data_IF_502958153860
#
_entry.id   IF_502958153860
#
_cell.length_a   1.000
_cell.length_b   1.000
_cell.length_c   1.000
_cell.angle_alpha   90.00
_cell.angle_beta   90.00
_cell.angle_gamma   90.00
#
_symmetry.space_group_name_H-M   'P 1'
#
loop_
_entity.id
_entity.type
_entity.pdbx_description
1 polymer ?
#
# COMPACT_ATOMS: atom_id res chain seq x y z
N UNK A 1 15.74 15.72 19.28
CA UNK A 1 15.96 15.56 17.77
C UNK A 1 17.37 15.87 17.59
N UNK A 2 18.83 15.43 17.82
CA UNK A 2 19.97 15.72 17.20
C UNK A 2 20.24 16.36 15.92
N UNK A 3 21.31 17.07 15.55
CA UNK A 3 21.41 17.17 13.99
C UNK A 3 21.38 16.07 13.50
N UNK A 4 22.09 15.14 13.76
CA UNK A 4 22.56 13.48 13.52
C UNK A 4 21.54 12.81 12.98
N UNK A 5 20.76 13.03 14.07
CA UNK A 5 19.36 12.37 14.07
C UNK A 5 18.15 12.57 12.51
N UNK A 6 18.17 14.01 12.31
CA UNK A 6 17.82 14.82 11.11
C UNK A 6 18.71 14.27 9.83
N UNK A 7 20.02 14.36 9.82
CA UNK A 7 20.84 13.72 8.95
C UNK A 7 20.58 12.64 8.57
N UNK A 8 20.28 11.31 9.33
CA UNK A 8 20.36 10.14 9.32
C UNK A 8 19.00 10.26 8.47
N UNK A 9 17.87 10.58 8.97
CA UNK A 9 16.58 10.37 8.39
C UNK A 9 16.36 10.88 6.92
N UNK A 10 17.27 12.03 6.47
CA UNK A 10 17.22 12.53 5.46
C UNK A 10 17.83 11.66 4.23
N UNK A 11 19.08 10.93 5.19
CA UNK A 11 20.15 9.49 4.15
C UNK A 11 18.99 8.38 3.96
N UNK A 12 18.41 7.80 5.14
CA UNK A 12 17.30 6.83 5.29
C UNK A 12 16.37 7.18 3.76
N UNK A 13 15.83 8.12 4.17
CA UNK A 13 14.94 8.51 2.98
C UNK A 13 15.46 8.73 1.50
N UNK A 14 16.41 9.21 1.17
CA UNK A 14 17.02 9.64 -0.31
C UNK A 14 17.74 7.91 -0.51
N UNK A 15 18.09 7.10 0.29
CA UNK A 15 18.43 5.28 -0.12
C UNK A 15 16.81 4.32 0.07
N UNK A 16 15.95 5.02 0.26
CA UNK A 16 14.69 4.17 -0.10
C UNK A 16 14.18 3.68 -1.21
N UNK A 17 13.63 2.93 -1.54
CA UNK A 17 13.48 1.88 -2.74
C UNK A 17 12.74 2.84 -3.39
N UNK A 18 12.46 2.70 -4.46
CA UNK A 18 11.86 3.85 -5.08
C UNK A 18 10.62 4.02 -5.29
N UNK A 19 10.09 2.41 -4.80
CA UNK A 19 8.65 2.13 -4.51
C UNK A 19 8.17 2.63 -3.41
N UNK A 20 9.12 3.22 -2.32
CA UNK A 20 8.66 3.85 -1.04
C UNK A 20 9.11 5.53 -1.41
N UNK A 21 9.93 5.68 -1.91
CA UNK A 21 9.92 7.34 -2.39
C UNK A 21 9.10 7.60 -3.24
N UNK A 22 8.44 7.30 -4.07
CA UNK A 22 7.24 7.38 -5.12
C UNK A 22 5.82 7.20 -4.21
N UNK A 23 5.55 7.23 -3.44
CA UNK A 23 4.43 6.40 -2.65
C UNK A 23 3.72 8.08 -2.12
N UNK A 24 2.24 7.78 -3.12
CA UNK A 24 1.38 9.01 -2.77
C UNK A 24 1.09 9.51 -1.75
N UNK A 25 1.22 10.90 -1.66
CA UNK A 25 0.84 11.56 -0.29
C UNK A 25 -0.71 12.11 -0.36
N UNK A 26 -0.81 12.37 -1.36
CA UNK A 26 -2.22 12.98 -1.64
C UNK A 26 -3.60 12.05 -2.31
N UNK A 27 -4.69 12.20 -2.10
CA UNK A 27 -5.63 11.08 -2.64
C UNK A 27 -5.86 11.26 -4.02
N UNK A 28 -5.75 12.75 -4.52
CA UNK A 28 -4.96 12.59 -6.45
C UNK A 28 -4.07 12.18 -6.77
N UNK A 29 -2.86 11.93 -5.89
CA UNK A 29 -1.71 10.99 -6.40
C UNK A 29 -1.95 9.35 -6.26
N UNK A 30 -2.99 9.29 -5.81
CA UNK A 30 -3.08 7.60 -6.02
C UNK A 30 -3.77 7.64 -7.54
N UNK A 31 -3.00 6.27 -7.55
CA UNK A 31 -3.23 5.67 -9.72
C UNK A 31 -4.06 4.83 -9.28
N UNK A 32 -5.72 5.14 -10.35
CA UNK A 32 -6.54 3.41 -10.60
C UNK A 32 -7.53 3.96 -9.34
N UNK A 33 -8.05 3.20 -8.72
CA UNK A 33 -8.33 2.66 -7.85
C UNK A 33 -10.43 3.48 -7.67
N UNK A 34 -10.41 4.24 -9.16
CA UNK A 34 -11.87 5.14 -9.28
C UNK A 34 -12.62 4.74 -8.46
N UNK A 35 -12.83 3.10 -8.11
CA UNK A 35 -14.51 2.90 -8.07
C UNK A 35 -14.92 2.91 -6.24
N UNK A 36 -13.40 3.28 -6.01
CA UNK A 36 -13.46 3.62 -4.38
C UNK A 36 -13.01 5.00 -3.89
N UNK A 37 -12.23 5.49 -4.80
CA UNK A 37 -11.78 7.12 -4.65
C UNK A 37 -11.96 7.94 -5.61
N UNK A 38 -12.92 7.40 -6.86
CA UNK A 38 -13.66 8.81 -7.85
C UNK A 38 -14.43 9.74 -7.31
N UNK A 39 -14.31 10.90 -7.87
CA UNK A 39 -14.86 11.94 -7.50
C UNK A 39 -16.49 11.34 -7.36
N UNK A 40 -17.18 11.86 -5.57
CA UNK A 40 -18.30 11.42 -5.28
C UNK A 40 -17.98 10.06 -4.67
N UNK A 41 -17.32 9.69 -4.67
CA UNK A 41 -17.66 8.01 -3.58
C UNK A 41 -17.21 8.23 -2.54
N UNK A 42 -17.92 7.09 -1.53
CA UNK A 42 -18.33 7.42 -0.12
C UNK A 42 -16.83 7.33 0.38
N UNK A 43 -16.21 6.77 -0.14
CA UNK A 43 -14.66 6.82 0.94
C UNK A 43 -13.95 8.41 0.71
N UNK A 44 -13.97 8.49 -0.31
CA UNK A 44 -13.57 10.18 -0.61
C UNK A 44 -14.12 10.69 0.04
N UNK A 45 -15.77 10.79 -0.25
CA UNK A 45 -16.38 12.26 0.68
C UNK A 45 -16.02 11.94 2.07
N UNK A 46 -15.87 10.57 3.02
CA UNK A 46 -15.73 10.39 4.19
C UNK A 46 -14.06 10.92 4.53
N UNK A 47 -13.22 10.56 3.87
CA UNK A 47 -11.80 11.19 4.48
C UNK A 47 -11.88 12.97 4.00
N UNK A 48 -12.37 13.96 2.53
CA UNK A 48 -12.49 14.98 2.76
C UNK A 48 -13.26 15.18 3.47
N UNK A 49 -14.79 15.23 4.12
CA UNK A 49 -14.94 15.38 5.47
C UNK A 49 -14.64 15.27 6.75
N UNK A 50 -13.25 14.60 6.76
CA UNK A 50 -13.04 13.88 8.14
C UNK A 50 -13.92 13.79 8.88
N UNK A 51 -14.65 12.78 8.43
CA UNK A 51 -15.29 11.53 9.03
C UNK A 51 -15.56 9.79 8.35
N UNK A 52 -14.60 9.74 8.61
CA UNK A 52 -14.15 8.05 8.92
C UNK A 52 -14.92 7.74 9.61
N UNK A 53 -14.92 5.79 9.56
CA UNK A 53 -15.34 4.72 9.75
C UNK A 53 -14.85 4.49 10.75
N UNK A 54 -15.59 3.81 12.29
CA UNK A 54 -14.89 3.48 13.25
C UNK A 54 -13.99 1.96 12.98
N UNK A 55 -14.02 1.62 11.51
CA UNK A 55 -13.05 0.35 11.39
C UNK A 55 -13.04 0.35 9.66
N UNK A 56 -12.19 0.16 9.13
CA UNK A 56 -11.94 -0.14 7.49
C UNK A 56 -11.20 -1.47 7.12
N UNK A 57 -11.70 -2.06 6.20
CA UNK A 57 -10.90 -3.08 5.94
C UNK A 57 -10.59 -2.73 4.42
N UNK A 58 -9.15 -2.83 3.91
CA UNK A 58 -9.14 -2.59 3.09
C UNK A 58 -8.24 -3.95 2.29
N UNK A 59 -8.64 -5.04 1.43
CA UNK A 59 -8.62 -5.93 0.96
C UNK A 59 -7.91 -5.66 -0.89
N UNK A 60 -7.20 -7.01 -1.34
CA UNK A 60 -6.67 -7.03 -2.66
C UNK A 60 -5.56 -7.65 -2.91
N UNK A 61 -4.61 -7.65 -4.19
CA UNK A 61 -3.65 -8.11 -4.57
C UNK A 61 -2.66 -6.89 -3.98
N UNK A 62 -1.25 -8.03 -3.70
CA UNK A 62 -0.23 -6.93 -3.54
C UNK A 62 -0.19 -5.84 -4.26
N UNK A 63 0.78 -5.01 -4.17
CA UNK A 63 1.21 -3.77 -4.80
C UNK A 63 -0.12 -2.68 -5.29
N UNK A 64 -1.38 -3.06 -4.68
CA UNK A 64 -2.61 -2.13 -5.53
C UNK A 64 -2.88 -0.77 -3.80
N UNK A 65 -1.91 -0.66 -3.53
CA UNK A 65 -1.84 0.65 -2.49
C UNK A 65 -2.66 0.67 -1.50
N UNK A 66 -2.44 -0.67 -0.39
CA UNK A 66 -3.34 -0.59 0.56
C UNK A 66 -2.33 -0.13 2.05
N UNK A 67 -1.41 -0.23 1.66
CA UNK A 67 -0.22 0.99 2.81
C UNK A 67 -0.74 2.09 2.61
N UNK A 68 -0.67 2.53 1.02
CA UNK A 68 -0.29 4.02 0.90
C UNK A 68 -1.36 4.49 0.85
N UNK A 69 -2.53 3.71 1.13
CA UNK A 69 -4.26 4.68 1.43
C UNK A 69 -4.50 5.01 2.58
N UNK A 70 -3.99 3.77 3.36
CA UNK A 70 -4.44 4.16 4.73
C UNK A 70 -3.10 5.62 5.36
N UNK A 71 -2.10 5.79 4.80
CA UNK A 71 -1.16 6.63 5.06
C UNK A 71 -1.69 7.74 4.64
N UNK A 72 -2.49 8.20 3.54
CA UNK A 72 -2.92 8.81 2.71
C UNK A 72 -4.26 9.43 3.15
N UNK A 73 -5.17 8.35 4.30
CA UNK A 73 -5.79 8.90 4.67
C UNK A 73 -5.85 9.79 6.44
N UNK A 74 -4.33 8.83 6.91
CA UNK A 74 -4.18 9.50 7.87
C UNK A 74 -3.50 10.68 7.83
N UNK A 75 -2.93 10.98 6.97
CA UNK A 75 -2.14 12.29 6.20
C UNK A 75 -3.50 13.50 6.23
N UNK A 76 -5.04 13.39 5.40
CA UNK A 76 -5.19 13.80 5.27
C UNK A 76 -6.38 14.43 6.53
N UNK A 77 -6.89 13.41 7.36
CA UNK A 77 -7.33 13.71 8.58
C UNK A 77 -6.56 14.20 9.81
N UNK A 78 -4.64 14.29 9.32
CA UNK A 78 -4.35 15.26 10.39
C UNK A 78 -4.29 13.46 11.38
N UNK A 79 -4.58 12.81 11.18
CA UNK A 79 -4.48 11.90 12.60
C UNK A 79 -3.06 11.39 12.53
N UNK A 80 -2.77 11.34 13.74
CA UNK A 80 -1.53 9.98 14.27
C UNK A 80 -1.20 8.28 13.52
N UNK A 81 -0.57 8.17 12.91
CA UNK A 81 -0.62 6.32 12.39
C UNK A 81 -0.02 5.89 13.07
N UNK A 82 -0.36 5.08 13.08
CA UNK A 82 0.58 3.53 13.71
C UNK A 82 0.60 2.98 12.70
N UNK A 83 1.62 1.92 12.63
CA UNK A 83 1.67 0.52 12.04
C UNK A 83 1.87 -0.48 12.79
N UNK A 84 1.11 -1.25 12.38
CA UNK A 84 1.71 -3.03 13.11
C UNK A 84 1.68 -3.50 11.95
N UNK A 85 2.39 -4.96 11.93
CA UNK A 85 2.72 -6.10 10.83
C UNK A 85 2.21 -7.16 11.50
N UNK A 86 0.82 -7.49 11.61
CA UNK A 86 0.68 -9.28 12.06
C UNK A 86 1.58 -9.83 11.75
N UNK A 87 2.17 -9.92 11.23
CA UNK A 87 3.17 -11.14 11.03
C UNK A 87 4.25 -10.91 11.90
N UNK A 88 4.60 -9.89 12.88
CA UNK A 88 6.16 -9.48 13.36
C UNK A 88 4.95 -8.98 14.66
N UNK A 89 3.94 -8.19 15.10
CA UNK A 89 3.42 -7.72 16.12
C UNK A 89 2.47 -8.88 17.23
N UNK A 90 2.61 -8.78 18.28
CA UNK A 90 1.31 -9.64 18.76
C UNK A 90 0.50 -8.34 19.64
N UNK A 91 0.02 -9.23 20.96
CA UNK A 91 -1.18 -8.61 21.64
C UNK A 91 -0.23 -7.52 22.70
N UNK A 92 1.19 -7.78 23.00
CA UNK A 92 1.94 -7.18 24.06
C UNK A 92 2.29 -5.17 23.45
N UNK A 93 2.56 -5.89 21.97
CA UNK A 93 2.44 -4.73 20.72
C UNK A 93 1.07 -3.92 20.82
N UNK A 94 -0.22 -4.55 20.29
CA UNK A 94 -0.85 -3.82 20.79
C UNK A 94 -1.61 -3.08 21.51
N UNK A 95 -1.06 -3.40 22.75
CA UNK A 95 -1.28 -2.55 24.29
C UNK A 95 -0.55 -1.56 24.23
N UNK A 96 1.33 -1.72 23.77
CA UNK A 96 1.74 -0.16 23.66
C UNK A 96 1.12 0.31 23.01
N UNK A 97 0.60 0.23 21.81
CA UNK A 97 -0.61 1.35 20.55
C UNK A 97 -1.43 1.68 21.52
N UNK A 98 -2.01 1.21 22.27
CA UNK A 98 -3.45 1.68 23.33
C UNK A 98 -2.93 1.97 23.83
N UNK A 99 -2.04 1.90 25.19
CA UNK A 99 -1.52 2.94 25.60
C UNK A 99 -1.23 4.35 25.11
N UNK A 100 -0.63 4.15 24.31
CA UNK A 100 0.14 5.71 23.34
C UNK A 100 -0.78 6.31 22.85
N UNK A 101 -2.09 5.70 21.91
CA UNK A 101 -3.17 5.94 21.82
C UNK A 101 -3.93 6.57 22.89
N UNK A 102 -4.16 6.76 24.03
CA UNK A 102 -5.11 6.68 24.91
C UNK A 102 -3.97 7.81 25.36
N UNK A 103 -3.05 8.17 25.58
CA UNK A 103 -1.83 9.25 26.17
C UNK A 103 -2.40 10.57 25.30
N UNK A 104 -1.76 9.89 24.21
CA UNK A 104 -2.25 11.28 22.86
C UNK A 104 -3.41 11.74 22.44
N UNK A 105 -4.64 11.09 23.45
CA UNK A 105 -6.10 11.39 22.98
C UNK A 105 -6.11 12.08 24.28
N UNK A 106 -5.40 11.63 25.19
CA UNK A 106 -5.87 12.52 26.88
C UNK A 106 -5.04 13.97 26.89
N UNK A 107 -3.48 14.12 26.32
CA UNK A 107 -2.72 15.37 26.30
C UNK A 107 -3.06 15.89 24.74
N UNK A 108 -3.39 15.88 23.55
CA UNK A 108 -3.08 16.44 22.81
C UNK A 108 -4.62 16.38 21.90
N UNK A 109 -5.75 15.56 22.36
CA UNK A 109 -7.15 15.54 21.57
C UNK A 109 -6.59 14.89 19.92
N UNK A 110 -5.68 14.15 19.93
CA UNK A 110 -5.45 13.72 18.70
C UNK A 110 -5.63 12.61 18.45
N UNK A 111 -6.33 12.03 17.12
CA UNK A 111 -6.92 10.86 16.80
C UNK A 111 -5.46 9.95 16.60
N UNK A 112 -5.77 8.97 16.57
CA UNK A 112 -4.83 8.01 16.03
C UNK A 112 -5.95 7.02 15.02
N UNK A 113 -4.60 6.54 14.12
CA UNK A 113 -5.31 5.35 13.49
C UNK A 113 -4.51 4.26 13.58
N UNK A 114 -4.81 2.99 13.37
CA UNK A 114 -4.16 2.20 13.84
C UNK A 114 -4.63 1.62 12.28
N UNK A 115 -3.15 1.23 11.81
CA UNK A 115 -2.95 0.55 10.68
C UNK A 115 -2.20 -0.97 10.71
N UNK A 116 -2.73 -2.24 10.41
CA UNK A 116 -2.79 -3.70 11.01
C UNK A 116 -2.55 -4.28 9.32
N UNK A 117 -1.16 -4.50 8.78
CA UNK A 117 -0.72 -5.12 7.45
C UNK A 117 -1.04 -6.57 7.72
N UNK A 118 -1.64 -7.07 7.03
CA UNK A 118 -1.67 -8.72 6.73
C UNK A 118 -2.88 -8.89 7.96
N UNK A 119 -3.93 -8.10 8.16
CA UNK A 119 -4.90 -8.76 9.39
C UNK A 119 -4.93 -10.10 9.70
N UNK A 120 -5.10 -10.74 8.49
CA UNK A 120 -5.76 -12.36 8.77
C UNK A 120 -4.60 -13.25 9.20
N UNK A 121 -3.20 -12.71 9.29
CA UNK A 121 -2.35 -13.24 10.15
C UNK A 121 -2.43 -13.36 11.40
N UNK A 122 -3.46 -12.77 12.13
CA UNK A 122 -3.86 -12.68 13.84
C UNK A 122 -4.60 -13.45 13.76
N UNK A 123 -4.70 -14.19 14.54
CA UNK A 123 -5.59 -15.24 15.04
C UNK A 123 -6.60 -14.39 16.07
N UNK A 124 -7.67 -15.11 16.13
CA UNK A 124 -8.71 -15.06 16.74
C UNK A 124 -8.91 -14.12 17.80
N UNK A 125 -7.84 -14.47 19.08
CA UNK A 125 -8.04 -13.89 20.31
C UNK A 125 -7.00 -12.72 20.14
N UNK A 126 -6.20 -12.38 19.19
CA UNK A 126 -5.53 -11.13 18.81
C UNK A 126 -6.66 -10.25 17.73
N UNK A 127 -7.00 -10.88 17.28
CA UNK A 127 -8.58 -9.90 16.12
C UNK A 127 -9.76 -9.55 17.50
N UNK A 128 -9.96 -10.80 18.16
CA UNK A 128 -11.13 -9.83 19.52
C UNK A 128 -10.52 -8.72 20.38
N UNK A 129 -8.96 -8.46 20.56
CA UNK A 129 -8.43 -7.48 21.56
C UNK A 129 -8.54 -6.38 20.64
N UNK A 130 -8.97 -6.33 19.43
CA UNK A 130 -9.43 -5.01 18.68
C UNK A 130 -10.90 -4.41 19.30
N UNK A 131 -11.32 -4.85 19.57
CA UNK A 131 -13.09 -5.09 19.36
C UNK A 131 -13.53 -3.60 20.60
N UNK A 132 -12.99 -4.05 21.62
CA UNK A 132 -12.99 -2.89 22.38
C UNK A 132 -12.44 -1.72 21.94
N UNK A 133 -11.44 -1.68 21.67
CA UNK A 133 -11.20 -0.12 21.26
C UNK A 133 -11.49 0.41 19.77
N UNK A 134 -11.78 -0.55 19.09
CA UNK A 134 -12.56 0.15 17.91
C UNK A 134 -14.03 0.39 18.32
N UNK A 135 -14.80 -0.18 19.01
CA UNK A 135 -16.20 0.39 19.65
C UNK A 135 -16.27 1.52 20.39
N UNK A 136 -15.22 1.79 21.39
CA UNK A 136 -14.94 2.86 22.06
C UNK A 136 -14.35 4.25 21.04
N UNK A 137 -13.77 3.60 20.20
CA UNK A 137 -13.67 5.02 19.21
C UNK A 137 -12.28 5.58 19.54
N UNK A 138 -11.44 4.38 20.27
CA UNK A 138 -10.16 5.11 20.54
C UNK A 138 -8.80 5.12 19.45
N UNK A 139 -9.35 4.21 18.99
CA UNK A 139 -8.63 4.88 17.06
C UNK A 139 -9.16 4.48 15.89
N UNK A 140 -9.24 4.54 15.05
CA UNK A 140 -9.99 4.33 13.43
C UNK A 140 -8.69 3.26 13.14
N UNK A 141 -9.30 2.45 13.22
CA UNK A 141 -8.83 0.16 12.38
C UNK A 141 -8.48 1.09 11.36
N UNK A 142 -7.77 0.74 10.80
CA UNK A 142 -7.65 0.00 9.31
C UNK A 142 -6.82 -1.26 8.86
N UNK A 143 -7.49 -2.25 9.02
CA UNK A 143 -7.00 -3.35 8.33
C UNK A 143 -6.53 -3.72 6.96
N UNK A 144 -5.27 -4.16 6.72
CA UNK A 144 -4.84 -4.49 5.28
C UNK A 144 -4.86 -6.18 5.05
N UNK A 145 -5.53 -6.86 3.73
CA UNK A 145 -5.01 -8.02 3.64
C UNK A 145 -5.31 -8.47 2.17
N UNK A 146 -4.80 -9.42 2.12
CA UNK A 146 -4.82 -10.08 0.48
C UNK A 146 -5.72 -11.08 -0.22
N UNK A 147 -6.14 -11.03 1.25
CA UNK A 147 -7.18 -12.63 1.38
C UNK A 147 -8.87 -12.42 1.88
N UNK A 148 -9.38 -12.63 0.89
CA UNK A 148 -11.23 -12.18 1.19
C UNK A 148 -11.33 -12.42 2.44
N UNK A 149 -11.51 -11.07 2.91
CA UNK A 149 -11.74 -10.68 4.89
C UNK A 149 -13.12 -11.76 5.55
N UNK A 150 -14.04 -11.75 4.49
CA UNK A 150 -14.94 -12.37 4.80
C UNK A 150 -15.16 -14.17 5.41
N UNK A 151 -13.66 -14.29 5.32
CA UNK A 151 -13.33 -15.76 5.07
C UNK A 151 -12.11 -15.92 6.78
N UNK A 152 -11.68 -14.97 6.63
CA UNK A 152 -10.11 -14.90 7.02
C UNK A 152 -10.26 -13.71 8.54
N UNK A 153 -11.13 -12.61 8.43
CA UNK A 153 -11.38 -11.71 9.09
C UNK A 153 -12.46 -12.10 10.05
N UNK A 154 -12.45 -12.25 11.63
CA UNK A 154 -14.07 -12.42 12.56
C UNK A 154 -14.23 -11.87 12.13
N UNK A 155 -15.83 -12.11 12.35
CA UNK A 155 -17.07 -12.16 12.05
C UNK A 155 -17.65 -10.40 12.50
N UNK A 156 -17.28 -10.80 13.61
CA UNK A 156 -17.32 -9.48 14.99
C UNK A 156 -16.57 -8.26 14.34
N UNK A 157 -15.39 -8.20 14.00
CA UNK A 157 -14.67 -7.24 13.25
C UNK A 157 -15.03 -6.75 11.85
N UNK A 158 -15.54 -7.70 11.05
CA UNK A 158 -16.55 -7.58 9.84
C UNK A 158 -17.39 -6.68 9.96
N UNK A 159 -18.31 -6.82 10.60
CA UNK A 159 -19.78 -6.25 11.01
C UNK A 159 -19.66 -5.29 11.37
N UNK A 160 -18.67 -4.80 12.45
CA UNK A 160 -18.30 -2.89 12.56
C UNK A 160 -16.99 -2.88 11.38
N UNK A 161 -16.67 -2.80 10.22
CA UNK A 161 -16.23 -2.77 9.68
C UNK A 161 -16.53 -2.25 8.05
N UNK A 162 -16.37 -1.03 7.42
CA UNK A 162 -16.44 -1.06 6.09
C UNK A 162 -15.40 -1.56 4.93
N UNK A 163 -15.68 -2.67 4.45
CA UNK A 163 -14.67 -3.02 3.52
C UNK A 163 -14.71 -2.26 1.99
N UNK A 164 -13.14 -2.12 1.72
CA UNK A 164 -13.32 -2.01 0.11
C UNK A 164 -12.39 -2.53 -0.59
N UNK A 165 -12.66 -3.18 -1.34
CA UNK A 165 -11.82 -3.73 -2.58
C UNK A 165 -10.48 -2.95 -2.60
N UNK A 166 -9.68 -3.00 -3.35
CA UNK A 166 -8.78 -2.94 -4.27
C UNK A 166 -8.26 -3.43 -5.54
N UNK A 167 -8.27 -3.06 -6.27
CA UNK A 167 -8.34 -3.72 -7.66
C UNK A 167 -7.08 -3.54 -8.12
N UNK A 168 -6.26 -4.43 -8.90
CA UNK A 168 -5.27 -4.93 -9.80
C UNK A 168 -5.07 -3.62 -10.57
N UNK A 169 -3.80 -2.29 -10.47
CA UNK A 169 -3.65 -1.70 -11.21
C UNK A 169 -3.80 -1.89 -12.63
N UNK A 170 -4.17 -0.62 -13.91
CA UNK A 170 -4.63 -1.02 -14.96
C UNK A 170 -2.87 -0.57 -15.96
N UNK A 171 -2.60 -1.13 -16.66
CA UNK A 171 -0.96 -0.84 -17.49
C UNK A 171 -1.08 0.27 -17.54
N UNK A 172 -1.78 1.18 -18.01
CA UNK A 172 -2.14 2.85 -18.41
C UNK A 172 -1.87 3.42 -16.68
N UNK A 173 -2.46 2.66 -15.54
CA UNK A 173 -2.18 3.49 -14.44
C UNK A 173 -0.39 3.64 -13.93
N UNK A 174 -0.14 2.27 -14.28
CA UNK A 174 1.07 1.68 -14.22
C UNK A 174 2.25 2.09 -14.76
N UNK A 175 1.94 2.73 -16.68
CA UNK A 175 2.96 3.48 -16.63
C UNK A 175 2.86 5.06 -16.80
N UNK A 176 1.54 5.66 -16.30
CA UNK A 176 1.72 6.68 -15.58
C UNK A 176 2.82 6.97 -14.43
N UNK A 177 2.74 6.42 -13.64
CA UNK A 177 3.43 5.66 -12.15
C UNK A 177 4.98 5.57 -13.12
N UNK A 178 5.72 5.05 -13.61
CA UNK A 178 6.58 4.95 -14.03
C UNK A 178 7.14 5.86 -14.90
N UNK A 179 6.07 6.88 -16.10
CA UNK A 179 7.29 8.13 -16.66
C UNK A 179 6.67 9.36 -15.06
N UNK A 180 6.37 9.14 -14.15
CA UNK A 180 6.48 9.98 -12.86
C UNK A 180 7.54 10.00 -12.67
N UNK A 181 8.23 8.72 -12.43
CA UNK A 181 9.36 8.07 -11.77
C UNK A 181 10.09 8.92 -12.13
N UNK A 182 10.60 8.78 -13.50
CA UNK A 182 11.55 9.16 -14.40
C UNK A 182 11.69 11.16 -14.27
N UNK A 183 10.54 11.71 -14.29
CA UNK A 183 10.57 12.84 -14.23
C UNK A 183 10.52 13.50 -12.78
N UNK A 184 9.97 13.12 -11.68
CA UNK A 184 9.97 13.50 -10.33
C UNK A 184 12.20 13.82 -9.72
N UNK A 185 11.66 14.82 -9.91
CA UNK A 185 12.98 15.46 -9.33
C UNK A 185 13.31 15.27 -7.81
N UNK A 186 12.33 14.93 -7.05
CA UNK A 186 12.32 14.56 -5.85
C UNK A 186 12.31 13.18 -5.04
N UNK A 187 11.61 12.51 -5.57
CA UNK A 187 11.04 11.23 -5.40
C UNK A 187 11.98 10.35 -6.00
N UNK A 188 11.54 10.71 -7.67
CA UNK A 188 12.35 9.80 -8.67
C UNK A 188 13.53 9.90 -8.89
N UNK A 189 13.41 9.87 -10.64
CA UNK A 189 14.55 10.06 -11.14
C UNK A 189 15.38 11.01 -11.81
N UNK A 190 14.77 11.68 -11.63
CA UNK A 190 14.59 13.31 -12.74
C UNK A 190 15.67 14.41 -12.46
N UNK A 191 16.53 13.56 -11.58
CA UNK A 191 17.57 14.77 -11.98
C UNK A 191 19.08 13.90 -12.51
N UNK A 192 18.78 12.37 -13.20
CA UNK A 192 19.46 11.94 -13.90
C UNK A 192 19.26 12.04 -15.59
N UNK A 193 19.67 11.76 -16.16
CA UNK A 193 19.72 12.09 -17.59
C UNK A 193 19.14 10.44 -18.02
N UNK A 194 18.19 10.46 -18.33
CA UNK A 194 17.82 9.28 -18.55
C UNK A 194 16.54 8.59 -19.39
N UNK A 195 17.21 8.03 -20.44
CA UNK A 195 16.35 7.69 -21.62
C UNK A 195 15.39 6.52 -21.49
N UNK A 196 14.26 6.64 -21.60
CA UNK A 196 13.74 5.25 -21.55
C UNK A 196 12.38 4.48 -22.63
N UNK A 197 12.81 3.51 -23.31
CA UNK A 197 11.97 3.43 -24.50
C UNK A 197 10.63 3.45 -24.41
N UNK A 198 9.96 3.75 -25.39
CA UNK A 198 8.00 3.25 -24.35
C UNK A 198 7.98 2.15 -24.37
N UNK A 199 8.57 1.15 -25.17
CA UNK A 199 8.19 0.02 -25.25
C UNK A 199 8.55 -0.85 -23.86
N UNK A 200 9.65 -0.41 -23.41
CA UNK A 200 10.76 -0.98 -22.12
C UNK A 200 9.77 -0.38 -21.27
N UNK A 201 9.06 0.58 -20.86
CA UNK A 201 7.88 1.09 -20.27
C UNK A 201 6.46 0.09 -19.80
N UNK A 202 6.26 0.20 -21.59
CA UNK A 202 4.96 -1.14 -21.45
C UNK A 202 5.55 -2.22 -21.28
N UNK A 203 6.21 -2.40 -21.30
CA UNK A 203 6.80 -3.83 -20.98
C UNK A 203 7.07 -4.12 -19.45
N UNK A 204 7.49 -3.63 -18.84
CA UNK A 204 6.68 -3.12 -17.09
C UNK A 204 6.24 -3.01 -16.69
N UNK A 205 5.08 -2.14 -17.43
CA UNK A 205 3.91 -2.34 -16.81
C UNK A 205 2.54 -2.87 -17.16
N UNK A 206 3.05 -3.98 -18.32
CA UNK A 206 2.41 -5.49 -18.22
C UNK A 206 2.97 -6.43 -17.87
N UNK A 207 4.31 -6.84 -17.60
CA UNK A 207 4.26 -7.61 -16.77
C UNK A 207 4.39 -7.52 -15.13
N UNK A 208 4.62 -6.34 -14.62
CA UNK A 208 3.88 -6.04 -13.68
C UNK A 208 2.39 -6.50 -12.57
N UNK A 209 1.70 -7.19 -13.98
CA UNK A 209 0.48 -7.43 -13.36
C UNK A 209 -0.52 -6.97 -12.71
N UNK A 210 -0.71 -5.56 -12.45
CA UNK A 210 -1.36 -4.41 -11.62
C UNK A 210 -0.73 -4.17 -10.29
N UNK A 211 0.63 -4.43 -10.39
CA UNK A 211 1.76 -4.26 -8.77
C UNK A 211 2.64 -2.89 -9.06
N UNK A 212 1.97 -2.19 -8.65
CA UNK A 212 3.15 -1.05 -8.43
C UNK A 212 4.13 -0.96 -8.22
N UNK A 213 4.30 -1.86 -7.21
CA UNK A 213 5.32 -1.95 -6.21
C UNK A 213 6.35 -2.85 -7.50
N UNK A 214 6.14 -3.88 -7.80
CA UNK A 214 7.13 -4.54 -8.69
C UNK A 214 7.21 -3.69 -9.99
N UNK A 215 6.82 -3.01 -10.60
CA UNK A 215 6.76 -2.37 -11.52
C UNK A 215 7.80 -1.07 -11.35
N UNK A 216 7.58 -0.21 -10.29
CA UNK A 216 8.83 0.71 -9.86
C UNK A 216 10.04 0.26 -9.47
N UNK A 217 10.02 -1.33 -8.39
CA UNK A 217 10.88 -2.14 -8.39
C UNK A 217 11.95 -2.68 -9.58
N UNK A 218 10.97 -2.82 -10.37
CA UNK A 218 11.49 -3.48 -11.42
C UNK A 218 12.36 -1.97 -12.48
N UNK A 219 12.25 -0.68 -12.53
CA UNK A 219 12.70 0.57 -13.23
C UNK A 219 13.82 0.58 -12.19
N UNK A 220 13.61 0.79 -10.99
CA UNK A 220 14.74 0.95 -9.83
C UNK A 220 16.03 -0.39 -10.10
N UNK A 221 15.82 -0.92 -10.58
CA UNK A 221 16.82 -1.87 -11.05
C UNK A 221 17.60 -2.12 -12.18
N UNK A 222 16.50 -1.82 -13.38
CA UNK A 222 16.36 -1.39 -14.72
C UNK A 222 17.97 -0.08 -14.56
N UNK A 223 17.03 1.07 -14.19
CA UNK A 223 18.24 2.41 -14.12
C UNK A 223 19.81 2.14 -12.94
N UNK A 224 19.73 1.24 -12.32
CA UNK A 224 20.75 1.46 -11.33
C UNK A 224 22.29 0.39 -12.01
N UNK A 225 20.95 -0.85 -12.43
CA UNK A 225 22.77 -1.59 -13.17
C UNK A 225 22.56 -1.43 -14.68
N UNK A 226 22.16 -0.18 -15.35
CA UNK A 226 22.84 0.14 -16.61
C UNK A 226 23.72 0.92 -16.73
N UNK A 227 24.84 0.61 -17.01
CA UNK A 227 25.81 1.83 -17.44
C UNK A 227 25.24 3.27 -17.96
N UNK A 228 25.88 4.01 -18.36
CA UNK A 228 25.83 5.22 -18.14
C UNK A 228 26.23 5.40 -19.54
N UNK A 229 25.52 5.79 -20.69
CA UNK A 229 27.15 6.15 -21.97
C UNK A 229 26.46 7.56 -22.48
N UNK A 230 27.46 8.30 -23.02
CA UNK A 230 27.76 9.57 -22.64
C UNK A 230 26.93 10.46 -21.81
N UNK A 231 26.82 10.09 -20.54
CA UNK A 231 26.32 10.46 -19.51
C UNK A 231 24.39 10.46 -19.48
N UNK A 232 24.04 9.74 -19.88
CA UNK A 232 22.51 9.31 -20.27
C UNK A 232 22.67 7.52 -19.90
N UNK A 233 21.93 7.28 -19.11
CA UNK A 233 21.16 5.79 -19.13
C UNK A 233 20.36 5.53 -19.97
N UNK A 234 20.27 4.86 -20.63
CA UNK A 234 19.37 3.87 -21.93
C UNK A 234 18.72 3.18 -21.99
N UNK A 235 17.29 2.85 -21.52
CA UNK A 235 16.70 1.96 -21.03
C UNK A 235 16.14 1.51 -21.93
N UNK A 236 16.42 0.19 -22.68
CA UNK A 236 15.66 -0.66 -23.89
C UNK A 236 14.96 -1.88 -23.30
N UNK A 237 14.29 -2.42 -24.24
CA UNK A 237 13.18 -3.33 -24.39
C UNK A 237 14.05 -4.50 -23.41
N UNK A 238 15.40 -4.58 -23.89
CA UNK A 238 16.06 -5.61 -23.60
C UNK A 238 15.99 -5.69 -21.71
N UNK A 239 16.74 -4.48 -21.48
CA UNK A 239 17.32 -4.28 -19.96
C UNK A 239 15.89 -4.18 -19.46
N UNK A 240 14.77 -3.58 -19.65
CA UNK A 240 13.57 -4.09 -19.46
C UNK A 240 12.80 -5.54 -19.20
N UNK A 241 13.28 -6.40 -19.67
CA UNK A 241 13.15 -7.73 -20.36
C UNK A 241 13.74 -8.58 -19.09
N UNK A 242 15.32 -7.86 -18.78
CA UNK A 242 16.38 -8.16 -17.83
C UNK A 242 15.60 -7.99 -16.30
N UNK A 243 14.93 -6.69 -15.97
CA UNK A 243 14.83 -6.18 -14.82
C UNK A 243 13.72 -6.93 -13.99
N UNK A 244 12.88 -7.65 -15.10
CA UNK A 244 11.53 -7.76 -14.58
C UNK A 244 11.29 -9.21 -14.38
N UNK A 245 11.01 -10.03 -13.59
CA UNK A 245 10.80 -11.45 -13.84
C UNK A 245 9.35 -11.62 -13.42
N UNK A 246 8.79 -11.85 -14.22
CA UNK A 246 7.18 -12.69 -14.23
C UNK A 246 7.48 -13.23 -12.90
N UNK A 247 6.46 -13.02 -11.96
CA UNK A 247 5.86 -13.73 -10.87
C UNK A 247 5.71 -15.21 -11.12
N UNK A 248 6.33 -16.36 -10.87
CA UNK A 248 5.73 -17.25 -10.88
C UNK A 248 4.64 -17.67 -9.98
N UNK A 249 3.37 -18.22 -11.03
CA UNK A 249 2.19 -18.33 -10.36
C UNK A 249 2.18 -19.48 -9.82
N UNK A 250 2.09 -19.05 -8.20
CA UNK A 250 2.09 -19.91 -7.51
C UNK A 250 0.65 -20.06 -7.23
N UNK A 251 0.22 -21.34 -8.05
CA UNK A 251 -0.57 -22.00 -7.76
C UNK A 251 -1.29 -22.54 -6.20
N UNK A 252 -1.96 -21.71 -5.45
CA UNK A 252 -2.08 -21.87 -4.09
C UNK A 252 -3.23 -23.32 -4.20
N UNK A 253 -2.51 -24.23 -3.79
CA UNK A 253 -3.50 -25.54 -3.60
C UNK A 253 -4.31 -25.13 -3.38
N UNK A 254 -5.26 -24.02 -2.79
CA UNK A 254 -6.46 -24.04 -1.85
C UNK A 254 -7.70 -22.97 -2.84
N UNK A 255 -7.68 -23.36 -3.75
CA UNK A 255 -8.71 -22.58 -4.84
C UNK A 255 -10.02 -23.78 -5.03
N UNK A 256 -10.56 -23.99 -3.78
CA UNK A 256 -11.92 -25.19 -4.75
C UNK A 256 -12.94 -24.44 -5.28
N UNK A 257 -12.39 -23.92 -6.52
CA UNK A 257 -13.48 -23.26 -7.34
C UNK A 257 -13.34 -24.55 -8.58
N UNK A 258 -13.15 -26.63 -8.11
CA UNK A 258 -13.43 -27.34 -8.99
C UNK A 258 -14.48 -27.83 -8.88
N UNK A 259 -15.96 -27.60 -8.20
CA UNK A 259 -17.02 -28.68 -7.71
C UNK A 259 -18.51 -27.69 -8.63
N UNK A 260 -18.59 -27.41 -9.00
CA UNK A 260 -19.32 -27.07 -10.01
C UNK A 260 -19.66 -27.54 -11.40
N UNK A 261 -18.59 -27.90 -11.91
CA UNK A 261 -18.72 -28.56 -13.56
C UNK A 261 -19.05 -30.21 -13.70
N UNK A 262 -19.12 -31.32 -12.52
CA UNK A 262 -19.49 -32.48 -12.26
C UNK A 262 -20.86 -32.71 -12.07
N UNK A 263 -21.93 -32.05 -11.83
CA UNK A 263 -23.43 -32.41 -11.26
C UNK A 263 -24.79 -32.56 -12.88
N UNK A 264 -23.37 -32.22 -13.99
CA UNK A 264 -24.43 -32.78 -15.53
C UNK A 264 -24.16 -33.57 -16.25
N UNK A 265 -24.61 -34.88 -15.53
CA UNK A 265 -24.46 -36.23 -16.04
C UNK A 265 -25.31 -37.01 -15.30
#
# INVERSE_FOLDING_TARGET
MDLFDYQMDEQLISEAPLAARMRPQTLDDIAGQNHILGPGSLLRRAIQADRLFSSIILYGPPGTGKTTLARVIANTTQAHFENLSAVLAGVADLRKVIDAATERRRLYRKRTILFIDEVHRWNKAQQDALLPHVESGLFTLIGATTQNPYFDVIKALVSRSRIFELKPLHEEDILILLKKALTDTVNGFGKRAIRADEEALLHLARVAGGDARNALNALELAVETTPSEDAVTHITLEVAQESIQKRAVMYDKTDDQHYDTISAF
#
